data_IF_165555591793
#
_entry.id   IF_165555591793
#
_cell.length_a   1.000
_cell.length_b   1.000
_cell.length_c   1.000
_cell.angle_alpha   90.00
_cell.angle_beta   90.00
_cell.angle_gamma   90.00
#
_symmetry.space_group_name_H-M   'P 1'
#
loop_
_entity.id
_entity.type
_entity.pdbx_description
1 polymer ?
#
# COMPACT_ATOMS: atom_id res chain seq x y z
N UNK A 1 12.25 -1.62 80.74
CA UNK A 1 12.24 -2.73 81.47
C UNK A 1 10.41 -2.93 81.40
N UNK A 2 10.46 -3.85 80.67
CA UNK A 2 8.98 -4.64 80.62
C UNK A 2 8.00 -4.08 79.98
N UNK A 3 7.58 -4.48 78.74
CA UNK A 3 6.17 -5.52 78.58
C UNK A 3 5.25 -5.53 79.07
N UNK A 4 4.21 -5.48 78.48
CA UNK A 4 3.12 -6.42 77.99
C UNK A 4 1.93 -5.43 78.99
N UNK A 5 0.66 -5.28 78.22
CA UNK A 5 -0.65 -6.11 78.17
C UNK A 5 -1.66 -5.86 77.62
N UNK A 6 -1.96 -6.85 76.77
CA UNK A 6 -3.94 -7.43 76.56
C UNK A 6 -4.75 -6.13 76.08
N UNK A 7 -5.20 -5.97 74.84
CA UNK A 7 -6.08 -6.89 74.06
C UNK A 7 -7.68 -7.04 74.32
N UNK A 8 -8.50 -7.71 73.65
CA UNK A 8 -9.96 -7.24 73.23
C UNK A 8 -10.42 -6.25 73.39
N UNK A 9 -11.62 -5.46 72.50
CA UNK A 9 -11.84 -5.98 71.29
C UNK A 9 -13.02 -4.94 71.17
N UNK A 10 -13.48 -4.65 69.87
CA UNK A 10 -15.05 -3.84 69.23
C UNK A 10 -15.09 -4.73 68.30
N UNK A 11 -16.54 -5.65 68.09
CA UNK A 11 -16.88 -6.02 66.92
C UNK A 11 -17.42 -4.83 66.06
N UNK A 12 -17.27 -5.19 64.69
CA UNK A 12 -17.64 -3.90 63.54
C UNK A 12 -18.17 -4.37 62.45
N UNK A 13 -19.95 -4.14 62.46
CA UNK A 13 -20.75 -4.97 61.89
C UNK A 13 -20.09 -5.41 60.02
N UNK A 14 -20.91 -6.13 59.95
CA UNK A 14 -20.82 -6.70 58.65
C UNK A 14 -21.76 -6.01 57.96
N UNK A 15 -21.54 -5.34 56.72
CA UNK A 15 -22.08 -5.10 55.20
C UNK A 15 -21.52 -5.68 54.44
N UNK A 16 -22.85 -6.90 54.10
CA UNK A 16 -22.24 -7.76 53.05
C UNK A 16 -22.12 -7.15 51.59
N UNK A 17 -21.37 -6.75 51.47
CA UNK A 17 -21.03 -6.32 49.57
C UNK A 17 -20.98 -7.59 48.84
N UNK A 18 -21.99 -7.77 47.69
CA UNK A 18 -22.41 -8.74 46.70
C UNK A 18 -21.47 -8.41 45.83
N UNK A 19 -20.28 -9.11 45.86
CA UNK A 19 -19.25 -8.38 44.81
C UNK A 19 -20.03 -9.25 43.21
N UNK A 20 -20.79 -8.81 42.63
CA UNK A 20 -21.29 -9.35 41.17
C UNK A 20 -19.95 -8.79 40.16
N UNK A 21 -19.63 -9.86 40.55
CA UNK A 21 -18.18 -10.24 39.20
C UNK A 21 -18.82 -9.76 37.94
N UNK A 22 -18.44 -8.58 37.27
CA UNK A 22 -18.47 -8.90 36.15
C UNK A 22 -17.10 -8.88 34.92
N UNK A 23 -17.91 -10.40 34.53
CA UNK A 23 -16.67 -11.16 33.93
C UNK A 23 -16.40 -10.49 32.61
N UNK A 24 -15.76 -9.67 32.70
CA UNK A 24 -14.82 -8.70 31.17
C UNK A 24 -14.27 -10.06 30.23
N UNK A 25 -15.38 -10.35 29.62
CA UNK A 25 -14.56 -10.82 28.08
C UNK A 25 -13.09 -10.31 27.95
N UNK A 26 -12.11 -10.49 28.15
CA UNK A 26 -10.96 -9.88 27.10
C UNK A 26 -10.62 -10.36 25.76
N UNK A 27 -10.69 -9.65 25.11
CA UNK A 27 -10.89 -10.06 24.04
C UNK A 27 -9.13 -10.62 23.20
N UNK A 28 -9.37 -11.71 23.01
CA UNK A 28 -8.35 -12.53 23.03
C UNK A 28 -7.32 -12.38 21.71
N UNK A 29 -7.65 -11.59 20.89
CA UNK A 29 -7.06 -11.41 19.69
C UNK A 29 -5.59 -10.04 19.89
N UNK A 30 -5.60 -9.56 20.90
CA UNK A 30 -4.63 -8.56 21.14
C UNK A 30 -3.21 -9.29 21.45
N UNK A 31 -2.46 -9.32 20.47
CA UNK A 31 -0.65 -10.03 20.54
C UNK A 31 -0.15 -11.08 20.00
N UNK A 32 -1.16 -11.56 19.09
CA UNK A 32 -0.81 -12.33 17.87
C UNK A 32 0.31 -11.64 16.98
N UNK A 33 0.46 -10.52 16.94
CA UNK A 33 1.14 -9.84 15.61
C UNK A 33 2.54 -9.91 16.81
N UNK A 34 2.77 -9.78 18.10
CA UNK A 34 3.80 -9.91 18.90
C UNK A 34 4.62 -10.79 18.69
N UNK A 35 3.25 -11.52 18.98
CA UNK A 35 4.31 -13.40 18.60
C UNK A 35 4.85 -13.74 17.23
N UNK A 36 4.05 -13.09 16.59
CA UNK A 36 4.51 -13.45 15.07
C UNK A 36 6.01 -12.86 14.75
N UNK A 37 5.69 -11.64 15.08
CA UNK A 37 7.46 -10.54 15.10
C UNK A 37 8.20 -11.65 16.43
N UNK A 38 7.74 -11.98 16.94
CA UNK A 38 9.09 -12.66 18.26
C UNK A 38 9.45 -13.65 17.35
N UNK A 39 8.60 -14.19 16.58
CA UNK A 39 8.94 -15.83 16.28
C UNK A 39 9.71 -15.65 14.93
N UNK A 40 9.71 -14.57 14.01
CA UNK A 40 10.86 -14.44 12.81
C UNK A 40 11.83 -13.60 13.82
N UNK A 41 11.77 -12.45 14.78
CA UNK A 41 13.27 -12.49 15.15
C UNK A 41 14.35 -13.73 15.75
N UNK A 42 13.45 -14.17 16.33
CA UNK A 42 14.10 -15.87 16.83
C UNK A 42 14.96 -16.09 16.01
N UNK A 43 13.45 -16.10 15.05
CA UNK A 43 14.15 -17.58 13.69
C UNK A 43 15.05 -16.56 12.88
N UNK A 44 15.25 -15.34 12.55
CA UNK A 44 16.53 -14.74 12.00
C UNK A 44 17.89 -14.82 12.56
N UNK A 45 17.78 -15.02 13.87
CA UNK A 45 18.79 -14.48 14.64
C UNK A 45 19.73 -16.15 15.01
N UNK A 46 18.95 -17.09 14.89
CA UNK A 46 18.84 -18.69 14.46
C UNK A 46 19.99 -19.27 13.40
N UNK A 47 19.01 -18.05 12.08
CA UNK A 47 20.07 -18.04 10.41
C UNK A 47 21.08 -17.26 10.17
N UNK A 48 21.46 -16.47 11.71
CA UNK A 48 22.49 -14.78 11.47
C UNK A 48 21.93 -14.34 10.59
N UNK A 49 20.40 -14.36 10.36
CA UNK A 49 19.94 -13.08 10.07
C UNK A 49 20.00 -11.72 10.74
N UNK A 50 20.70 -10.51 10.63
CA UNK A 50 20.58 -9.57 11.13
C UNK A 50 19.85 -8.38 10.61
N UNK A 51 19.78 -8.63 9.18
CA UNK A 51 18.84 -7.35 8.65
C UNK A 51 18.24 -7.86 7.89
N UNK A 52 16.66 -7.56 7.98
CA UNK A 52 15.34 -8.34 7.46
C UNK A 52 14.36 -6.92 6.89
N UNK A 53 13.93 -7.08 5.51
CA UNK A 53 13.05 -5.80 5.02
C UNK A 53 11.16 -6.70 5.25
N UNK A 54 10.60 -5.99 5.20
CA UNK A 54 9.20 -6.75 5.41
C UNK A 54 8.10 -5.86 4.37
N UNK A 55 8.14 -6.83 3.36
CA UNK A 55 6.81 -5.98 2.03
C UNK A 55 5.70 -5.90 2.35
N UNK A 56 5.08 -4.74 1.58
CA UNK A 56 3.46 -5.16 1.54
C UNK A 56 2.78 -6.63 1.37
N UNK A 57 1.99 -6.82 2.27
CA UNK A 57 1.22 -8.26 2.24
C UNK A 57 0.32 -8.05 0.90
N UNK A 58 0.12 -9.24 0.06
CA UNK A 58 -0.78 -9.01 -0.79
C UNK A 58 -2.25 -9.92 0.09
N UNK A 59 -3.41 -9.08 -0.68
CA UNK A 59 -4.71 -9.46 -0.28
C UNK A 59 -5.03 -11.16 -0.93
N UNK A 60 -5.17 -12.14 -0.45
CA UNK A 60 -5.69 -13.38 -0.70
C UNK A 60 -6.65 -13.93 -0.80
N UNK A 61 -7.93 -12.21 -0.97
CA UNK A 61 -9.16 -11.88 -1.28
C UNK A 61 -9.59 -10.63 -2.29
N UNK A 62 -10.89 -10.34 -2.48
CA UNK A 62 -10.90 -8.73 -2.65
C UNK A 62 -10.32 -7.48 -1.87
N UNK A 63 -10.21 -7.91 -0.48
CA UNK A 63 -9.68 -6.94 0.01
C UNK A 63 -8.99 -5.72 -0.53
N UNK A 64 -8.81 -4.52 0.21
CA UNK A 64 -7.86 -3.63 0.17
C UNK A 64 -6.83 -3.61 0.15
N UNK A 65 -5.96 -3.48 -1.17
CA UNK A 65 -3.86 -3.42 -1.04
C UNK A 65 -3.83 -2.65 -0.15
N UNK A 66 -4.23 -1.52 0.13
CA UNK A 66 -3.89 -0.87 1.04
C UNK A 66 -3.44 -0.96 2.63
N UNK A 67 -4.85 -1.64 2.91
CA UNK A 67 -4.31 -2.66 4.38
C UNK A 67 -3.38 -3.64 4.46
N UNK A 68 -2.97 -4.55 3.49
CA UNK A 68 -1.54 -4.96 3.25
C UNK A 68 -0.16 -4.22 3.60
N UNK A 69 -0.35 -3.12 3.55
CA UNK A 69 0.54 -2.12 3.55
C UNK A 69 0.43 -1.81 5.00
N UNK A 70 -0.44 -1.21 5.67
CA UNK A 70 -0.99 -0.89 7.40
C UNK A 70 -0.30 -2.22 8.26
N UNK A 71 -0.31 -3.68 7.58
CA UNK A 71 0.08 -4.69 7.95
C UNK A 71 1.41 -4.60 7.90
N UNK A 72 1.77 -4.33 7.41
CA UNK A 72 3.05 -4.79 6.79
C UNK A 72 3.99 -3.61 7.99
N UNK A 73 3.30 -2.08 8.02
CA UNK A 73 4.04 -1.18 8.88
C UNK A 73 3.84 -1.53 10.20
N UNK A 74 2.58 -2.24 10.84
CA UNK A 74 2.52 -2.94 12.03
C UNK A 74 3.65 -4.05 12.18
N UNK A 75 3.63 -4.64 11.50
CA UNK A 75 4.63 -5.92 11.94
C UNK A 75 6.37 -5.11 11.54
N UNK A 76 6.35 -4.38 10.84
CA UNK A 76 7.94 -3.73 11.16
C UNK A 76 7.65 -3.05 12.21
N UNK A 77 6.78 -2.26 12.88
CA UNK A 77 7.06 -1.82 14.53
C UNK A 77 6.90 -2.47 15.59
N UNK A 78 6.50 -4.15 15.28
CA UNK A 78 6.60 -4.51 15.99
C UNK A 78 8.18 -5.38 15.92
N UNK A 79 8.91 -5.76 14.99
CA UNK A 79 9.84 -6.35 14.88
C UNK A 79 11.16 -5.17 14.73
N UNK A 80 10.77 -3.90 14.91
CA UNK A 80 11.51 -3.00 15.50
C UNK A 80 11.89 -2.43 17.08
N UNK A 81 10.75 -3.38 17.61
CA UNK A 81 11.12 -3.50 18.99
C UNK A 81 12.00 -4.67 19.57
N UNK A 82 12.86 -5.49 18.49
CA UNK A 82 13.26 -6.40 18.91
C UNK A 82 14.86 -6.25 18.75
N UNK A 83 15.41 -6.01 19.35
CA UNK A 83 16.95 -6.28 19.60
C UNK A 83 17.52 -7.22 18.89
N UNK A 84 16.77 -8.70 18.60
CA UNK A 84 17.59 -9.71 17.57
C UNK A 84 18.00 -9.02 15.80
N UNK A 85 17.06 -8.44 15.65
CA UNK A 85 17.32 -7.94 14.26
C UNK A 85 17.26 -6.39 13.75
N UNK A 86 17.64 -5.87 13.14
CA UNK A 86 17.34 -4.69 12.32
C UNK A 86 16.37 -4.93 11.13
N UNK A 87 14.78 -3.92 11.03
CA UNK A 87 14.63 -3.90 10.10
C UNK A 87 14.91 -2.58 9.21
N UNK A 88 14.60 -3.03 7.80
CA UNK A 88 14.95 -1.63 7.16
C UNK A 88 13.51 -0.87 6.69
N UNK A 89 14.17 0.39 6.97
CA UNK A 89 13.07 1.12 6.81
C UNK A 89 11.64 1.22 5.67
N UNK A 90 11.00 1.94 5.60
CA UNK A 90 9.47 2.07 4.95
C UNK A 90 10.25 3.07 3.65
N UNK A 91 10.56 3.73 3.81
CA UNK A 91 11.09 4.99 2.64
C UNK A 91 12.27 4.45 1.42
N UNK A 92 12.93 3.69 2.20
CA UNK A 92 13.68 3.24 1.34
C UNK A 92 13.23 1.57 0.32
N UNK A 93 12.03 1.06 1.20
CA UNK A 93 11.21 -0.12 0.80
C UNK A 93 10.20 0.22 -0.48
N UNK A 94 9.59 1.74 -0.62
CA UNK A 94 9.09 2.25 -1.80
C UNK A 94 9.28 2.43 -2.72
N UNK A 95 11.01 2.70 -2.93
CA UNK A 95 11.40 2.73 -4.34
C UNK A 95 11.97 1.87 -4.97
N UNK A 96 12.04 0.36 -4.05
CA UNK A 96 12.00 -0.75 -4.73
C UNK A 96 11.30 -1.43 -5.05
N UNK A 97 10.48 -0.82 -4.14
CA UNK A 97 8.93 -1.99 -4.84
C UNK A 97 8.15 -1.24 -6.03
N UNK A 98 8.58 0.15 -6.08
CA UNK A 98 8.03 0.85 -7.70
C UNK A 98 9.01 -0.22 -8.94
N UNK A 99 9.95 -0.47 -8.87
CA UNK A 99 10.88 -0.92 -9.60
C UNK A 99 10.64 -2.89 -10.19
N UNK A 100 10.28 -2.91 -8.92
CA UNK A 100 10.23 -4.59 -8.71
C UNK A 100 8.86 -5.00 -9.56
N UNK A 101 7.46 -4.19 -9.98
CA UNK A 101 6.35 -4.93 -9.92
C UNK A 101 5.63 -6.08 -9.78
N UNK A 102 5.89 -5.71 -8.43
CA UNK A 102 5.62 -7.30 -7.69
C UNK A 102 3.95 -7.59 -7.78
N UNK A 103 4.56 -8.41 -8.48
CA UNK A 103 2.75 -9.09 -8.59
C UNK A 103 1.53 -9.36 -7.50
N UNK A 104 0.65 -9.64 -7.50
CA UNK A 104 -0.79 -10.18 -6.81
C UNK A 104 -0.45 -11.46 -5.83
N UNK A 105 0.44 -12.06 -6.21
CA UNK A 105 0.98 -13.84 -5.87
C UNK A 105 1.49 -13.89 -4.38
N UNK A 106 2.03 -12.83 -3.43
CA UNK A 106 2.70 -13.07 -2.02
C UNK A 106 3.75 -13.84 -2.25
N UNK A 107 4.49 -14.27 -3.32
CA UNK A 107 5.36 -15.10 -3.82
C UNK A 107 6.59 -14.40 -4.63
N UNK A 108 7.54 -14.56 -4.66
CA UNK A 108 8.85 -13.76 -5.03
C UNK A 108 9.71 -15.17 -5.16
N UNK A 109 10.06 -15.14 -7.28
CA UNK A 109 10.92 -15.52 -7.42
C UNK A 109 12.07 -15.37 -6.98
N UNK A 110 13.22 -16.28 -6.66
CA UNK A 110 14.65 -16.02 -6.62
C UNK A 110 15.52 -15.10 -7.24
N UNK A 111 15.28 -14.68 -8.06
CA UNK A 111 15.64 -13.70 -8.56
C UNK A 111 15.11 -12.34 -8.55
N UNK A 112 13.89 -12.25 -7.88
CA UNK A 112 13.72 -11.09 -7.40
C UNK A 112 14.04 -10.41 -6.06
N UNK A 113 13.72 -11.94 -5.22
CA UNK A 113 14.28 -11.74 -3.74
C UNK A 113 15.95 -11.11 -4.11
N UNK A 114 16.82 -11.82 -4.85
CA UNK A 114 17.80 -11.32 -4.74
C UNK A 114 17.82 -10.57 -5.22
N UNK A 115 17.27 -9.62 -6.20
CA UNK A 115 17.31 -8.02 -6.70
C UNK A 115 16.73 -7.41 -5.15
N UNK A 116 15.69 -7.36 -4.63
CA UNK A 116 15.14 -6.89 -3.40
C UNK A 116 16.03 -6.83 -2.21
N UNK A 117 16.64 -8.23 -1.64
CA UNK A 117 17.84 -8.09 -0.98
C UNK A 117 19.09 -7.36 -1.10
N UNK A 118 19.39 -6.97 -2.32
CA UNK A 118 20.70 -6.15 -2.75
C UNK A 118 19.99 -4.90 -2.30
N UNK A 119 19.27 -4.33 -2.84
CA UNK A 119 18.82 -3.00 -2.92
C UNK A 119 18.80 -2.77 -1.58
N UNK A 120 17.99 -3.24 -0.64
CA UNK A 120 17.48 -2.73 0.82
C UNK A 120 18.60 -3.63 1.27
N UNK A 121 19.77 -3.89 1.10
CA UNK A 121 20.82 -4.49 1.98
C UNK A 121 19.96 -5.52 3.00
N UNK A 122 18.81 -6.12 2.36
CA UNK A 122 18.16 -7.10 3.70
C UNK A 122 19.14 -8.68 3.38
N UNK A 123 19.09 -9.01 4.45
CA UNK A 123 19.69 -10.46 4.43
C UNK A 123 18.42 -11.61 4.32
N UNK A 124 17.31 -11.40 4.68
CA UNK A 124 15.72 -12.11 4.65
C UNK A 124 14.53 -11.08 4.90
N UNK A 125 13.63 -11.34 4.14
CA UNK A 125 12.92 -10.43 3.16
C UNK A 125 11.31 -11.45 3.96
N UNK A 126 10.42 -10.71 4.72
CA UNK A 126 9.04 -11.28 5.29
C UNK A 126 8.28 -10.58 4.04
N UNK A 127 7.22 -11.68 3.50
CA UNK A 127 6.31 -11.79 2.58
C UNK A 127 4.96 -12.73 2.81
N UNK A 128 4.25 -12.27 2.20
CA UNK A 128 2.99 -13.11 2.62
C UNK A 128 1.87 -12.70 2.19
N UNK A 129 0.65 -13.10 2.59
CA UNK A 129 -0.65 -12.96 2.15
C UNK A 129 -1.61 -12.76 3.23
N UNK A 130 -3.20 -11.83 3.08
CA UNK A 130 -3.83 -11.46 4.05
C UNK A 130 -5.25 -11.80 3.45
N UNK A 131 -6.33 -12.45 4.28
CA UNK A 131 -7.85 -12.41 4.08
C UNK A 131 -8.48 -11.81 4.98
N UNK A 132 -9.21 -10.87 4.64
CA UNK A 132 -10.60 -9.84 5.44
C UNK A 132 -11.31 -10.92 5.91
N UNK A 133 -11.71 -10.57 7.40
CA UNK A 133 -12.49 -11.33 8.29
C UNK A 133 -13.44 -10.15 9.11
N UNK A 134 -14.44 -9.07 8.47
CA UNK A 134 -15.01 -8.80 9.23
C UNK A 134 -14.16 -7.49 9.47
N UNK A 135 -14.06 -7.46 11.45
CA UNK A 135 -13.41 -6.62 12.31
C UNK A 135 -11.78 -6.86 11.95
N UNK A 136 -11.54 -7.91 11.73
CA UNK A 136 -10.23 -8.99 11.76
C UNK A 136 -9.97 -9.00 10.14
N UNK A 137 -8.61 -8.60 10.36
CA UNK A 137 -7.56 -9.52 9.20
C UNK A 137 -6.75 -10.75 9.70
N UNK A 138 -6.90 -11.68 8.88
CA UNK A 138 -5.88 -13.17 8.95
C UNK A 138 -5.08 -13.17 8.10
N UNK A 139 -3.55 -12.72 8.49
CA UNK A 139 -1.78 -12.73 8.18
C UNK A 139 -1.44 -13.64 8.05
N UNK A 140 -1.08 -14.33 6.67
CA UNK A 140 -0.23 -15.81 6.68
C UNK A 140 1.33 -15.31 6.34
N UNK A 141 2.28 -15.28 6.98
CA UNK A 141 3.25 -14.30 6.45
C UNK A 141 4.86 -15.45 6.78
N UNK A 142 5.70 -15.34 5.77
CA UNK A 142 6.85 -16.19 5.70
C UNK A 142 8.59 -15.19 5.54
N UNK A 143 9.27 -15.82 6.41
CA UNK A 143 10.90 -15.27 6.27
C UNK A 143 11.04 -16.12 5.75
N UNK A 144 12.02 -15.04 4.04
CA UNK A 144 12.97 -16.00 3.91
C UNK A 144 13.94 -15.18 3.18
N UNK A 145 14.86 -16.45 3.59
CA UNK A 145 16.49 -16.22 3.31
C UNK A 145 16.61 -15.72 1.71
N UNK A 146 17.34 -14.28 1.94
CA UNK A 146 17.78 -14.26 0.45
C UNK A 146 18.44 -14.87 -0.74
N UNK A 147 19.88 -14.95 0.26
CA UNK A 147 20.69 -16.01 -0.42
C UNK A 147 19.81 -17.61 -0.94
N UNK A 148 19.66 -17.94 0.03
CA UNK A 148 19.30 -19.38 -0.28
C UNK A 148 17.42 -19.51 -0.98
N UNK A 149 17.01 -18.50 -0.44
CA UNK A 149 15.80 -18.70 -0.97
C UNK A 149 14.84 -19.56 -0.16
N UNK A 150 15.16 -19.95 1.08
CA UNK A 150 14.78 -21.32 2.09
C UNK A 150 13.60 -19.84 2.86
N UNK A 151 12.77 -20.88 3.14
CA UNK A 151 11.56 -20.11 4.14
C UNK A 151 12.43 -20.18 5.64
N UNK A 152 13.26 -19.49 6.66
CA UNK A 152 13.50 -20.03 7.84
C UNK A 152 12.17 -19.36 8.68
N UNK A 153 11.20 -19.33 8.63
CA UNK A 153 10.02 -19.12 9.92
C UNK A 153 8.53 -18.85 8.85
N UNK A 154 7.55 -19.31 8.95
CA UNK A 154 6.11 -19.09 8.53
C UNK A 154 5.61 -18.64 10.05
N UNK A 155 4.12 -18.17 9.88
CA UNK A 155 3.60 -18.10 10.78
C UNK A 155 2.11 -17.43 10.36
N UNK A 156 1.44 -17.31 11.46
CA UNK A 156 -0.07 -16.46 11.17
C UNK A 156 -0.22 -15.55 12.13
N UNK A 157 -1.45 -14.78 12.20
CA UNK A 157 -1.73 -13.33 13.20
C UNK A 157 -2.71 -13.24 12.89
N UNK A 158 -4.07 -13.73 13.45
CA UNK A 158 -5.06 -12.75 13.39
C UNK A 158 -4.86 -11.25 14.38
N UNK A 159 -5.47 -10.56 13.26
CA UNK A 159 -4.95 -8.90 13.86
C UNK A 159 -6.57 -8.03 13.84
N UNK A 160 -7.30 -7.26 14.51
CA UNK A 160 -8.45 -6.31 14.51
C UNK A 160 -8.06 -5.11 13.95
N UNK A 161 -8.67 -4.73 12.71
CA UNK A 161 -8.55 -3.77 12.20
C UNK A 161 -8.57 -2.44 12.73
N UNK A 162 -8.93 -2.28 13.78
CA UNK A 162 -8.29 -0.97 14.55
C UNK A 162 -7.07 -0.97 15.31
N UNK A 163 -6.13 -2.06 15.48
CA UNK A 163 -4.81 -2.14 15.90
C UNK A 163 -4.16 -1.51 14.82
N UNK A 164 -4.31 -1.34 13.52
CA UNK A 164 -3.19 -1.04 12.65
C UNK A 164 -3.97 -0.21 11.61
N UNK A 165 -5.24 0.45 11.77
CA UNK A 165 -6.10 1.56 11.01
C UNK A 165 -5.57 2.42 11.50
N UNK A 166 -5.10 3.78 10.61
CA UNK A 166 -5.58 4.82 11.34
C UNK A 166 -6.59 5.22 12.15
N UNK A 167 -6.36 5.77 12.99
CA UNK A 167 -7.62 6.45 13.88
C UNK A 167 -8.34 7.02 13.55
N UNK A 168 -9.45 6.85 12.66
CA UNK A 168 -10.37 7.40 11.92
C UNK A 168 -11.98 7.87 12.63
N UNK A 169 -11.38 8.20 14.13
CA UNK A 169 -12.15 8.52 15.05
C UNK A 169 -12.51 9.51 15.89
N UNK A 170 -11.29 9.55 16.44
CA UNK A 170 -10.90 10.15 17.62
C UNK A 170 -9.83 11.62 17.29
N UNK A 171 -9.91 12.55 15.30
CA UNK A 171 -9.87 13.57 14.64
C UNK A 171 -10.79 14.07 13.46
N UNK A 172 -12.12 13.92 14.21
CA UNK A 172 -13.13 14.29 13.53
C UNK A 172 -11.96 16.19 13.70
N UNK A 173 -11.96 17.06 13.20
CA UNK A 173 -11.76 18.26 13.71
C UNK A 173 -13.04 18.96 14.01
N UNK A 174 -12.66 18.72 15.58
CA UNK A 174 -14.00 19.68 16.06
C UNK A 174 -13.48 21.31 16.59
N UNK A 175 -13.20 21.84 15.34
CA UNK A 175 -13.36 23.57 15.38
C UNK A 175 -14.31 23.84 13.96
N UNK A 176 -14.82 24.58 14.01
CA UNK A 176 -15.40 25.27 12.83
C UNK A 176 -14.59 26.25 12.30
N UNK A 177 -13.87 25.76 11.61
CA UNK A 177 -12.67 27.06 10.93
C UNK A 177 -13.51 27.57 10.11
N UNK A 178 -13.68 28.79 10.18
CA UNK A 178 -14.25 29.35 9.40
C UNK A 178 -13.22 29.79 8.00
N UNK A 179 -13.60 29.85 7.36
CA UNK A 179 -12.19 30.57 6.00
C UNK A 179 -11.31 31.76 6.30
N UNK A 180 -11.82 32.75 6.65
CA UNK A 180 -10.79 33.80 7.67
C UNK A 180 -9.68 33.56 8.15
N UNK A 181 -10.34 32.49 9.52
CA UNK A 181 -9.65 32.26 10.55
C UNK A 181 -7.90 31.27 9.85
N UNK A 182 -8.32 30.79 8.23
CA UNK A 182 -7.07 30.11 8.00
C UNK A 182 -6.24 30.94 7.16
N UNK A 183 -7.20 32.21 7.05
CA UNK A 183 -6.31 32.99 6.01
C UNK A 183 -5.02 34.06 6.93
N UNK A 184 -5.96 33.99 8.00
CA UNK A 184 -4.71 34.82 9.15
C UNK A 184 -3.60 34.27 9.62
N UNK A 185 -3.62 32.94 9.76
CA UNK A 185 -3.03 32.29 10.34
C UNK A 185 -1.97 31.19 9.16
N UNK A 186 -2.07 31.13 7.90
CA UNK A 186 -1.46 31.06 6.76
C UNK A 186 -0.74 32.08 6.27
N UNK A 187 -1.35 33.26 6.51
CA UNK A 187 -0.26 34.16 5.80
C UNK A 187 0.48 34.73 7.78
N UNK A 188 0.91 34.56 8.38
CA UNK A 188 1.95 34.10 9.93
C UNK A 188 3.05 33.02 9.14
N UNK A 189 2.88 31.63 8.33
CA UNK A 189 3.35 31.25 8.47
C UNK A 189 4.39 31.44 7.07
N UNK A 190 4.05 32.10 5.72
CA UNK A 190 4.30 32.26 4.34
C UNK A 190 5.47 33.11 4.46
N UNK A 191 6.23 33.58 5.72
CA UNK A 191 7.39 34.37 5.46
C UNK A 191 8.80 33.72 6.04
N UNK A 192 8.78 32.35 6.45
CA UNK A 192 10.49 31.57 7.07
C UNK A 192 10.35 30.73 6.03
N UNK A 193 11.18 29.96 5.18
CA UNK A 193 11.79 28.85 4.69
C UNK A 193 10.92 28.15 3.80
N UNK A 194 11.71 28.21 2.10
CA UNK A 194 11.28 27.75 0.73
C UNK A 194 11.05 25.97 1.12
N UNK A 195 10.14 25.32 0.45
CA UNK A 195 9.86 23.77 0.37
C UNK A 195 9.72 23.99 -0.59
N UNK A 196 10.96 23.62 -1.56
CA UNK A 196 11.00 22.94 -3.19
C UNK A 196 11.29 21.48 -3.29
N UNK A 197 9.68 20.88 -2.96
CA UNK A 197 9.28 19.65 -2.99
C UNK A 197 8.38 18.88 -3.64
N UNK A 198 7.32 19.81 -3.93
CA UNK A 198 5.72 19.51 -4.29
C UNK A 198 5.55 19.28 -5.68
N UNK A 199 6.18 20.73 -5.99
CA UNK A 199 6.51 21.17 -7.49
C UNK A 199 7.45 20.05 -8.44
N UNK A 200 8.49 19.58 -7.55
CA UNK A 200 9.54 18.70 -8.21
C UNK A 200 8.72 17.45 -8.44
N UNK A 201 7.39 16.91 -8.23
CA UNK A 201 6.55 15.69 -8.27
C UNK A 201 6.16 15.61 -9.46
N UNK A 202 5.69 16.87 -9.83
CA UNK A 202 4.87 16.40 -11.52
C UNK A 202 6.00 16.64 -12.34
N UNK A 203 7.16 17.86 -12.16
CA UNK A 203 8.45 17.65 -12.97
C UNK A 203 9.19 16.43 -13.23
N UNK A 204 9.47 15.91 -12.00
CA UNK A 204 10.18 14.62 -12.25
C UNK A 204 9.13 13.37 -12.78
N UNK A 205 7.49 12.97 -12.45
CA UNK A 205 7.09 12.43 -13.47
C UNK A 205 7.53 12.33 -14.97
N UNK A 206 7.93 13.25 -15.42
CA UNK A 206 8.92 13.05 -16.44
C UNK A 206 10.24 13.13 -16.70
N UNK A 207 10.77 13.67 -15.54
CA UNK A 207 12.62 13.10 -15.69
C UNK A 207 12.21 11.26 -15.25
N UNK A 208 11.33 11.03 -14.81
CA UNK A 208 11.37 9.33 -14.73
C UNK A 208 10.72 8.52 -15.75
N UNK A 209 10.64 9.65 -16.89
CA UNK A 209 10.29 9.01 -18.33
C UNK A 209 11.97 9.65 -18.93
N UNK A 210 12.47 10.15 -18.32
CA UNK A 210 13.92 10.32 -19.22
C UNK A 210 14.57 9.34 -19.42
N UNK A 211 15.22 9.53 -20.95
CA UNK A 211 15.84 8.38 -21.43
C UNK A 211 16.87 7.61 -20.72
N UNK A 212 17.18 6.34 -19.88
CA UNK A 212 17.78 5.65 -20.44
C UNK A 212 18.55 5.29 -21.34
N UNK A 213 19.27 6.07 -22.00
CA UNK A 213 20.31 5.53 -23.17
C UNK A 213 20.63 4.09 -23.45
N UNK A 214 20.33 3.70 -25.08
CA UNK A 214 21.10 2.51 -25.57
C UNK A 214 20.14 1.54 -25.15
N UNK A 215 18.99 1.63 -26.08
CA UNK A 215 18.39 1.06 -27.57
C UNK A 215 18.86 2.44 -28.34
N UNK A 216 18.90 2.42 -29.12
CA UNK A 216 18.01 3.57 -30.60
C UNK A 216 16.59 3.89 -30.47
N UNK A 217 16.00 4.67 -30.18
CA UNK A 217 14.74 4.65 -30.03
C UNK A 217 14.46 4.96 -30.94
N UNK A 218 13.90 4.43 -32.14
CA UNK A 218 14.03 4.68 -33.63
C UNK A 218 12.38 5.93 -33.46
N UNK A 219 12.30 6.85 -33.20
CA UNK A 219 11.18 6.99 -33.45
C UNK A 219 10.58 7.66 -34.02
N UNK A 220 11.23 7.22 -35.59
CA UNK A 220 10.67 7.74 -36.83
C UNK A 220 9.14 7.22 -36.93
N UNK A 221 8.58 6.46 -36.44
CA UNK A 221 7.70 5.07 -36.18
C UNK A 221 6.94 5.12 -35.02
N UNK A 222 7.30 5.97 -33.63
CA UNK A 222 7.01 6.07 -32.26
C UNK A 222 4.90 5.94 -32.28
N UNK A 223 4.59 6.84 -32.99
CA UNK A 223 3.08 7.28 -33.05
C UNK A 223 2.57 6.20 -33.78
N UNK A 224 2.69 5.78 -34.58
CA UNK A 224 1.92 4.12 -35.53
C UNK A 224 2.17 3.41 -34.55
N UNK A 225 3.17 2.75 -33.97
CA UNK A 225 3.19 1.52 -33.04
C UNK A 225 2.34 1.95 -31.76
N UNK A 226 2.41 2.94 -31.31
CA UNK A 226 1.51 3.59 -30.18
C UNK A 226 0.12 3.04 -30.86
N UNK A 227 -0.28 3.58 -31.75
CA UNK A 227 -1.58 3.21 -31.87
C UNK A 227 -1.73 2.03 -32.66
N UNK A 228 -0.52 1.16 -32.90
CA UNK A 228 -0.98 -0.53 -33.23
C UNK A 228 -1.60 -0.87 -31.67
N UNK A 229 -0.45 -1.23 -30.76
CA UNK A 229 -0.70 -1.22 -29.78
C UNK A 229 -2.21 -1.14 -28.79
N UNK A 230 -2.62 0.66 -29.07
CA UNK A 230 -3.66 0.65 -28.46
C UNK A 230 -5.18 0.13 -29.47
N UNK A 231 -5.10 0.08 -30.84
CA UNK A 231 -6.06 -0.51 -31.67
C UNK A 231 -6.61 -2.12 -30.95
N UNK A 232 -5.66 -2.79 -30.86
CA UNK A 232 -5.85 -4.20 -29.76
C UNK A 232 -6.58 -4.06 -28.51
N UNK A 233 -6.72 -2.94 -27.40
CA UNK A 233 -7.24 -2.78 -26.62
C UNK A 233 -8.42 -1.59 -26.43
N UNK A 234 -8.64 -0.53 -27.60
CA UNK A 234 -9.38 -0.34 -28.09
C UNK A 234 -11.09 -0.18 -27.11
N UNK A 235 -11.55 -1.06 -27.47
CA UNK A 235 -12.77 -1.78 -26.62
C UNK A 235 -12.77 -1.83 -25.01
N UNK A 236 -11.53 -2.52 -24.61
CA UNK A 236 -11.44 -2.14 -23.35
C UNK A 236 -11.36 -1.60 -22.56
N UNK A 237 -10.44 -0.51 -23.31
CA UNK A 237 -10.51 1.01 -23.00
C UNK A 237 -11.54 2.05 -23.02
N UNK A 238 -11.82 1.65 -23.43
CA UNK A 238 -13.73 2.60 -23.95
C UNK A 238 -14.72 1.77 -22.90
N UNK A 239 -14.61 0.08 -22.36
CA UNK A 239 -15.42 -0.49 -21.51
C UNK A 239 -14.70 0.43 -20.20
N UNK A 240 -13.70 0.42 -19.93
CA UNK A 240 -13.26 0.62 -18.31
C UNK A 240 -13.35 2.48 -18.11
N UNK A 241 -13.02 2.95 -19.35
CA UNK A 241 -13.41 4.33 -19.08
C UNK A 241 -14.80 4.94 -18.76
N UNK A 242 -15.84 4.24 -19.72
CA UNK A 242 -17.03 4.27 -19.59
C UNK A 242 -17.64 3.67 -18.22
N UNK A 243 -17.57 2.62 -17.62
CA UNK A 243 -17.15 2.36 -16.25
C UNK A 243 -17.08 3.44 -15.23
N UNK A 244 -15.81 4.14 -15.33
CA UNK A 244 -14.91 4.54 -14.30
C UNK A 244 -16.06 5.99 -14.78
N UNK A 245 -16.86 6.41 -15.26
CA UNK A 245 -17.55 7.85 -15.48
C UNK A 245 -18.90 7.87 -15.14
N UNK A 246 -19.14 6.38 -14.78
CA UNK A 246 -20.43 6.07 -13.57
C UNK A 246 -20.37 5.77 -12.28
N UNK A 247 -18.81 5.93 -12.07
CA UNK A 247 -18.26 6.10 -10.54
C UNK A 247 -19.28 7.43 -9.69
N UNK A 248 -19.91 7.59 -8.66
CA UNK A 248 -20.36 8.63 -8.37
C UNK A 248 -19.01 9.64 -7.84
N UNK A 249 -18.82 10.78 -7.87
CA UNK A 249 -18.25 11.15 -7.70
C UNK A 249 -16.22 11.58 -8.77
N UNK A 250 -16.53 10.60 -9.62
CA UNK A 250 -15.80 11.17 -10.45
C UNK A 250 -15.63 11.89 -11.74
N UNK A 251 -14.66 12.96 -11.84
CA UNK A 251 -14.11 14.17 -12.74
C UNK A 251 -13.40 13.83 -13.58
N UNK A 252 -13.82 13.55 -15.32
CA UNK A 252 -12.40 14.15 -15.87
C UNK A 252 -11.77 14.58 -15.96
N UNK A 253 -12.15 15.88 -15.45
CA UNK A 253 -11.02 16.92 -14.97
C UNK A 253 -10.11 16.71 -13.94
N UNK A 254 -10.01 16.15 -12.92
CA UNK A 254 -9.27 15.61 -11.93
C UNK A 254 -7.62 14.20 -12.50
N UNK A 255 -8.15 14.20 -13.90
CA UNK A 255 -6.91 12.94 -14.46
C UNK A 255 -5.75 14.15 -15.03
N UNK A 256 -4.73 13.26 -14.18
CA UNK A 256 -3.47 13.97 -14.54
C UNK A 256 -3.26 13.61 -16.73
N UNK A 257 -3.81 12.56 -16.87
CA UNK A 257 -3.77 12.37 -18.59
C UNK A 257 -4.80 12.27 -18.72
N UNK A 258 -5.57 12.76 -19.76
CA UNK A 258 -6.78 12.57 -20.78
C UNK A 258 -6.92 11.02 -21.28
N UNK A 259 -8.11 10.12 -21.10
CA UNK A 259 -7.97 8.60 -21.29
C UNK A 259 -7.53 8.55 -23.29
N UNK A 260 -7.71 9.78 -23.79
CA UNK A 260 -7.68 9.73 -24.99
C UNK A 260 -5.88 10.16 -25.45
N UNK A 261 -5.09 10.38 -24.44
CA UNK A 261 -3.86 11.26 -25.09
C UNK A 261 -3.03 10.13 -25.65
N UNK A 262 -2.86 9.21 -25.12
CA UNK A 262 -2.24 8.01 -26.14
C UNK A 262 -2.66 7.41 -27.62
N UNK A 263 -3.33 8.14 -28.12
CA UNK A 263 -4.27 7.76 -29.27
C UNK A 263 -3.77 8.90 -30.22
N UNK A 264 -2.53 8.74 -31.24
CA UNK A 264 -2.02 9.29 -32.03
C UNK A 264 -3.00 9.62 -33.14
N UNK A 265 -3.46 8.84 -33.48
CA UNK A 265 -4.28 8.54 -35.07
C UNK A 265 -5.68 9.40 -34.51
N UNK A 266 -6.10 10.29 -35.47
CA UNK A 266 -7.48 10.77 -35.14
C UNK A 266 -8.88 9.51 -35.59
N UNK A 267 -8.52 9.15 -35.89
CA UNK A 267 -9.65 8.25 -36.67
C UNK A 267 -9.47 7.04 -35.69
N UNK A 268 -8.75 6.51 -34.76
CA UNK A 268 -8.40 5.98 -33.41
C UNK A 268 -9.16 6.29 -32.22
N UNK A 269 -8.87 7.81 -32.21
CA UNK A 269 -9.04 8.12 -31.26
C UNK A 269 -10.63 8.98 -31.25
N UNK A 270 -11.20 8.90 -32.32
CA UNK A 270 -12.65 9.05 -32.66
C UNK A 270 -13.64 7.94 -32.57
N UNK A 271 -13.35 6.61 -33.35
CA UNK A 271 -13.65 5.40 -32.65
C UNK A 271 -13.42 5.27 -30.94
N UNK A 272 -12.22 5.71 -29.99
CA UNK A 272 -12.49 5.46 -28.70
C UNK A 272 -13.49 6.41 -28.23
N UNK A 273 -13.63 7.42 -28.58
CA UNK A 273 -15.14 8.35 -27.61
C UNK A 273 -16.02 8.17 -28.22
N UNK A 274 -16.54 7.54 -29.49
CA UNK A 274 -17.69 6.87 -30.16
C UNK A 274 -18.27 5.79 -29.40
N UNK A 275 -16.92 4.62 -28.66
CA UNK A 275 -17.14 3.11 -28.22
C UNK A 275 -17.37 3.92 -26.79
N UNK A 276 -16.91 4.79 -26.26
CA UNK A 276 -16.76 5.07 -24.41
C UNK A 276 -18.05 5.75 -24.16
N UNK A 277 -19.01 6.44 -25.23
CA UNK A 277 -20.22 6.89 -25.17
C UNK A 277 -21.41 5.85 -25.26
N UNK A 278 -20.87 5.16 -26.11
CA UNK A 278 -21.60 3.89 -26.39
C UNK A 278 -21.70 3.12 -25.21
N UNK A 279 -20.99 2.47 -24.73
CA UNK A 279 -20.94 2.02 -23.08
C UNK A 279 -21.38 2.80 -21.98
N UNK A 280 -21.28 4.31 -22.11
CA UNK A 280 -21.87 5.01 -21.05
C UNK A 280 -22.94 5.18 -21.11
N UNK A 281 -23.60 4.65 -22.09
CA UNK A 281 -25.37 4.80 -22.22
C UNK A 281 -26.00 3.45 -22.29
N UNK A 282 -25.02 2.17 -22.58
CA UNK A 282 -25.09 0.58 -22.30
C UNK A 282 -25.26 0.77 -20.73
N UNK A 283 -25.91 -0.90 -20.78
CA UNK A 283 -25.48 -1.61 -19.06
C UNK A 283 -24.33 -1.72 -19.17
N UNK A 284 -23.68 -1.77 -17.90
CA UNK A 284 -22.77 -1.94 -17.47
C UNK A 284 -22.10 -3.33 -17.61
N UNK A 285 -20.75 -2.85 -17.97
CA UNK A 285 -19.84 -4.50 -18.75
C UNK A 285 -18.37 -4.03 -18.44
N UNK A 286 -18.31 -4.13 -16.88
CA UNK A 286 -16.92 -4.32 -16.21
C UNK A 286 -15.95 -5.02 -17.09
N UNK A 287 -14.87 -4.74 -16.71
CA UNK A 287 -13.34 -5.57 -17.44
C UNK A 287 -13.22 -6.88 -16.39
N UNK A 288 -12.96 -7.84 -16.86
CA UNK A 288 -12.89 -9.00 -15.98
C UNK A 288 -11.22 -8.62 -15.36
N UNK A 289 -10.22 -9.45 -14.42
CA UNK A 289 -8.68 -9.39 -14.21
C UNK A 289 -8.06 -9.46 -15.70
N UNK A 290 -8.30 -10.24 -16.44
CA UNK A 290 -7.43 -10.29 -17.86
C UNK A 290 -7.80 -9.42 -18.86
N UNK A 291 -8.65 -9.30 -18.79
CA UNK A 291 -9.29 -7.84 -19.86
C UNK A 291 -8.47 -6.71 -19.54
N UNK A 292 -8.13 -6.42 -17.92
CA UNK A 292 -7.72 -5.23 -17.04
C UNK A 292 -6.19 -5.21 -17.53
N UNK A 293 -5.57 -6.17 -17.21
CA UNK A 293 -4.01 -6.37 -17.33
C UNK A 293 -3.92 -6.46 -18.78
N UNK A 294 -4.55 -6.53 -19.90
CA UNK A 294 -3.83 -6.54 -20.94
C UNK A 294 -3.97 -5.01 -21.73
N UNK A 295 -5.14 -4.89 -21.17
CA UNK A 295 -5.89 -2.76 -21.03
C UNK A 295 -4.60 -2.12 -20.36
N UNK A 296 -4.28 -2.69 -19.55
CA UNK A 296 -3.28 -1.65 -18.94
C UNK A 296 -1.56 -1.53 -19.67
N UNK A 297 -1.50 -2.75 -19.40
CA UNK A 297 -0.02 -2.98 -19.93
C UNK A 297 0.10 -2.35 -21.41
N UNK A 298 -0.81 -2.43 -22.73
CA UNK A 298 -0.71 -2.15 -23.62
C UNK A 298 -1.02 -0.46 -23.64
N UNK A 299 -1.59 0.32 -23.31
CA UNK A 299 -1.78 1.51 -22.85
C UNK A 299 -0.27 2.07 -21.75
N UNK A 300 -0.29 1.18 -20.78
CA UNK A 300 1.50 1.79 -19.83
C UNK A 300 2.94 1.65 -21.39
N UNK A 301 2.40 0.63 -22.79
CA UNK A 301 3.55 0.44 -23.86
C UNK A 301 3.61 1.53 -24.65
N UNK A 302 2.35 1.81 -24.49
CA UNK A 302 2.18 2.63 -25.92
C UNK A 302 2.31 4.07 -25.10
N UNK A 303 1.77 4.84 -24.19
CA UNK A 303 2.84 5.97 -23.16
C UNK A 303 3.85 5.62 -23.00
N UNK A 304 4.70 4.49 -22.83
CA UNK A 304 6.33 4.76 -22.72
C UNK A 304 6.85 5.08 -24.15
N UNK A 305 6.39 4.72 -25.39
CA UNK A 305 7.07 4.90 -26.27
C UNK A 305 6.67 6.09 -26.99
N UNK A 306 5.99 6.73 -26.62
CA UNK A 306 4.97 8.40 -27.17
C UNK A 306 6.01 9.28 -26.18
N UNK A 307 6.31 8.96 -24.56
CA UNK A 307 6.44 9.74 -23.71
C UNK A 307 8.51 9.79 -24.08
N UNK A 308 8.72 8.58 -24.33
CA UNK A 308 10.19 8.38 -24.77
C UNK A 308 10.80 8.91 -26.07
N UNK A 309 9.61 9.56 -26.51
CA UNK A 309 9.98 10.32 -28.07
C UNK A 309 9.29 11.26 -28.39
N UNK A 310 9.01 12.28 -27.12
CA UNK A 310 8.53 13.44 -26.72
C UNK A 310 7.03 13.54 -27.13
N UNK A 311 6.55 12.91 -27.79
CA UNK A 311 5.08 12.86 -28.38
C UNK A 311 3.79 12.95 -26.95
N UNK A 312 3.81 13.10 -26.12
CA UNK A 312 3.09 13.32 -24.61
C UNK A 312 4.06 13.22 -23.79
N UNK A 313 3.08 14.57 -23.22
CA UNK A 313 3.50 15.17 -21.90
C UNK A 313 2.36 14.59 -20.66
N UNK A 314 2.92 14.12 -19.70
CA UNK A 314 2.08 14.06 -17.82
C UNK A 314 1.72 15.14 -18.12
#
# INVERSE_FOLDING_TARGET
MSQERRGVGMRRLGWGLMALGLLTAVPAAAGEEKALAKRFAKAAARADVRRLAVLPFVPADDSDAREGRLLAEELTGRLAERSEVVVVERGLLEEVLRELRLGETGLLDRRSLAKVGRLLQAQAIVVGTYTGLGLAVRLEARLVSVETGAVVAAGRAKLQREAFAPAAGLFAPSVAITADSVAAELLAYAETEELPAARAAEDRLFDALAPRAERSLDCRDAARRADELQRRVLDLKARYWASKAKEPGFAPSSLPVKPGATLTDPSLRTRFFSLMQTYARGPEQPLDAAEIRRFVSADGDAFRLLAGCGLVSL
#
